data_IF_177650208535
#
_entry.id   IF_177650208535
#
_cell.length_a   1.000
_cell.length_b   1.000
_cell.length_c   1.000
_cell.angle_alpha   90.00
_cell.angle_beta   90.00
_cell.angle_gamma   90.00
#
_symmetry.space_group_name_H-M   'P 1'
#
loop_
_entity.id
_entity.type
_entity.pdbx_description
1 polymer ?
#
# COMPACT_ATOMS: atom_id res chain seq x y z
N UNK A 1 -10.20 3.18 8.48
CA UNK A 1 -10.00 2.17 8.07
C UNK A 1 -8.56 1.27 8.27
N UNK A 2 -8.32 0.41 8.87
CA UNK A 2 -7.22 -0.32 9.63
C UNK A 2 -6.37 -1.25 8.45
N UNK A 3 -5.21 -1.71 8.16
CA UNK A 3 -4.78 -2.15 7.16
C UNK A 3 -4.29 -3.38 8.08
N UNK A 4 -3.60 -4.70 7.04
CA UNK A 4 -3.32 -5.51 7.76
C UNK A 4 -1.92 -6.05 7.21
N UNK A 5 -0.90 -5.62 7.93
CA UNK A 5 0.28 -6.01 7.56
C UNK A 5 0.62 -7.53 8.06
N UNK A 6 0.94 -8.20 6.97
CA UNK A 6 1.68 -9.75 7.56
C UNK A 6 3.32 -9.66 6.67
N UNK A 7 3.98 -10.57 7.79
CA UNK A 7 5.32 -10.75 7.48
C UNK A 7 5.50 -12.15 7.45
N UNK A 8 6.03 -12.93 6.91
CA UNK A 8 6.83 -14.67 6.70
C UNK A 8 8.18 -14.60 7.16
N UNK A 9 8.25 -15.06 7.81
CA UNK A 9 9.99 -15.33 8.05
C UNK A 9 10.54 -16.02 6.65
N UNK A 10 11.40 -15.90 6.20
CA UNK A 10 12.30 -17.08 4.98
C UNK A 10 13.59 -17.10 4.57
N UNK A 11 14.17 -17.99 4.40
CA UNK A 11 15.62 -18.16 4.57
C UNK A 11 16.58 -16.87 4.38
N UNK A 12 15.96 -16.08 3.72
CA UNK A 12 17.15 -14.62 3.55
C UNK A 12 16.52 -13.46 4.48
N UNK A 13 15.77 -13.45 5.52
CA UNK A 13 15.20 -12.62 5.96
C UNK A 13 13.67 -12.84 6.36
N UNK A 14 12.91 -11.47 5.97
CA UNK A 14 11.46 -11.67 5.91
C UNK A 14 10.89 -11.09 4.75
N UNK A 15 9.75 -11.70 4.49
CA UNK A 15 8.89 -10.95 3.61
C UNK A 15 7.32 -10.37 3.77
N UNK A 16 7.16 -9.30 3.74
CA UNK A 16 6.06 -8.53 3.67
C UNK A 16 5.17 -8.48 2.54
N UNK A 17 3.83 -8.03 3.24
CA UNK A 17 2.63 -7.43 2.20
C UNK A 17 1.47 -7.26 2.96
N UNK A 18 0.68 -5.92 2.50
CA UNK A 18 -0.70 -5.36 3.10
C UNK A 18 -1.56 -6.31 2.64
N UNK A 19 -2.01 -7.17 3.42
CA UNK A 19 -3.86 -7.84 3.02
C UNK A 19 -4.70 -6.78 1.64
N UNK A 20 -4.33 -5.67 2.31
CA UNK A 20 -6.10 -5.11 1.10
C UNK A 20 -5.03 -4.20 0.45
N UNK A 21 -4.30 -4.07 0.14
CA UNK A 21 -3.92 -3.57 -1.01
C UNK A 21 -2.46 -4.23 -1.70
N UNK A 22 -3.44 -5.16 -2.96
CA UNK A 22 -2.49 -5.48 -3.98
C UNK A 22 -0.98 -4.60 -4.28
N UNK A 23 0.13 -5.40 -4.59
CA UNK A 23 1.25 -4.77 -4.83
C UNK A 23 1.88 -4.37 -3.96
N UNK A 24 1.33 -4.10 -2.64
CA UNK A 24 2.62 -3.26 -1.57
C UNK A 24 3.44 -4.56 -1.10
N UNK A 25 3.93 -4.88 -1.26
CA UNK A 25 5.27 -5.75 -0.89
C UNK A 25 6.42 -5.74 -0.32
N UNK A 26 7.30 -6.32 0.33
CA UNK A 26 8.26 -5.63 0.93
C UNK A 26 9.53 -7.41 1.40
N UNK A 27 10.29 -6.37 1.37
CA UNK A 27 11.67 -7.92 2.07
C UNK A 27 12.51 -7.17 3.14
N UNK A 28 13.07 -7.57 3.67
CA UNK A 28 14.38 -7.25 4.75
C UNK A 28 14.83 -8.33 5.05
N UNK A 29 16.08 -8.19 5.46
CA UNK A 29 17.18 -8.88 6.27
C UNK A 29 16.35 -9.55 7.86
N UNK A 30 16.27 -8.51 8.23
CA UNK A 30 15.13 -8.33 9.73
C UNK A 30 13.90 -7.55 9.50
N UNK A 31 13.01 -7.93 10.66
CA UNK A 31 11.44 -7.92 10.60
C UNK A 31 11.42 -6.20 10.65
N UNK A 32 12.01 -5.73 11.53
CA UNK A 32 12.53 -4.19 11.28
C UNK A 32 12.33 -3.51 10.17
N UNK A 33 13.56 -4.07 8.91
CA UNK A 33 13.69 -3.99 7.85
C UNK A 33 12.63 -4.06 6.77
N UNK A 34 11.87 -5.11 6.78
CA UNK A 34 10.95 -5.35 6.07
C UNK A 34 9.82 -4.56 6.31
N UNK A 35 9.38 -3.90 7.56
CA UNK A 35 8.68 -3.15 8.18
C UNK A 35 8.56 -1.70 7.31
N UNK A 36 9.26 -1.29 7.78
CA UNK A 36 9.78 0.37 6.75
C UNK A 36 9.56 0.21 5.51
N UNK A 37 10.40 -0.93 4.78
CA UNK A 37 10.19 -0.85 3.64
C UNK A 37 8.48 -1.05 3.03
N UNK A 38 8.02 -1.68 3.89
CA UNK A 38 6.86 -1.97 3.47
C UNK A 38 5.86 -0.56 3.75
N UNK A 39 6.21 -0.12 4.67
CA UNK A 39 5.76 1.29 4.77
C UNK A 39 5.51 2.10 3.59
N UNK A 40 7.04 2.40 3.10
CA UNK A 40 7.51 3.19 1.78
C UNK A 40 6.53 2.69 0.46
N UNK A 41 6.53 1.47 0.43
CA UNK A 41 5.73 0.25 -0.98
C UNK A 41 4.39 1.09 -0.88
N UNK A 42 3.83 0.86 0.47
CA UNK A 42 2.16 1.41 0.69
C UNK A 42 2.05 2.79 0.31
N UNK A 43 3.03 3.44 0.53
CA UNK A 43 3.00 4.95 -0.26
C UNK A 43 3.14 5.25 -1.55
N UNK A 44 3.94 4.33 -2.13
CA UNK A 44 4.05 4.39 -3.62
C UNK A 44 3.24 3.89 -4.40
N UNK A 45 2.38 2.71 -3.72
CA UNK A 45 1.14 1.98 -4.55
C UNK A 45 -0.19 2.69 -4.04
N UNK A 46 -0.29 3.55 -3.38
CA UNK A 46 -1.37 4.86 -3.32
C UNK A 46 -1.16 6.02 -4.00
N UNK A 47 -0.13 6.04 -4.13
CA UNK A 47 0.08 7.49 -5.15
C UNK A 47 -0.05 6.95 -6.20
N UNK A 48 0.56 6.01 -6.99
CA UNK A 48 0.32 5.46 -8.40
C UNK A 48 -0.85 5.42 -8.75
N UNK A 49 -2.07 4.88 -7.29
CA UNK A 49 -3.09 4.60 -7.78
C UNK A 49 -4.10 5.80 -7.89
N UNK A 50 -3.69 6.81 -7.33
CA UNK A 50 -4.14 8.23 -7.35
C UNK A 50 -3.85 8.88 -8.58
N UNK A 51 -2.47 8.60 -8.79
CA UNK A 51 -2.08 9.20 -10.71
C UNK A 51 -2.88 8.77 -11.57
N UNK A 52 -2.82 7.24 -11.51
CA UNK A 52 -4.46 6.48 -12.51
C UNK A 52 -5.52 7.35 -12.49
N UNK A 53 -5.95 7.15 -11.25
CA UNK A 53 -7.51 7.60 -11.03
C UNK A 53 -7.41 9.10 -11.57
N UNK A 54 -6.94 10.17 -11.60
CA UNK A 54 -6.45 11.34 -11.55
C UNK A 54 -6.59 11.28 -13.56
N UNK A 55 -5.83 10.45 -14.03
CA UNK A 55 -5.50 10.43 -15.62
C UNK A 55 -6.80 9.99 -15.77
N UNK A 56 -7.64 9.14 -15.34
CA UNK A 56 -9.27 8.61 -16.23
C UNK A 56 -9.98 9.81 -15.99
N UNK A 57 -10.07 10.56 -15.02
CA UNK A 57 -11.15 11.47 -14.76
C UNK A 57 -10.90 12.75 -15.48
N UNK A 58 -10.04 12.76 -15.82
CA UNK A 58 -9.28 13.98 -17.16
C UNK A 58 -10.67 14.65 -18.22
N UNK A 59 -10.84 15.45 -17.83
CA UNK A 59 -11.76 15.85 -19.15
C UNK A 59 -13.22 15.62 -18.58
N UNK A 60 -13.66 15.17 -17.25
CA UNK A 60 -14.92 14.89 -16.57
C UNK A 60 -15.43 15.90 -15.49
N UNK A 61 -16.19 16.10 -14.75
CA UNK A 61 -16.32 16.95 -13.89
C UNK A 61 -16.96 16.28 -13.23
N UNK A 62 -16.15 16.08 -11.90
CA UNK A 62 -16.08 15.38 -10.63
C UNK A 62 -16.45 16.31 -9.33
N UNK A 63 -16.80 15.09 -8.46
CA UNK A 63 -16.74 16.08 -7.26
C UNK A 63 -16.07 14.66 -6.30
N UNK A 64 -15.39 15.19 -5.41
CA UNK A 64 -14.26 15.05 -4.48
C UNK A 64 -14.93 14.78 -3.25
N UNK A 65 -14.83 14.26 -2.23
CA UNK A 65 -15.63 14.23 -0.56
C UNK A 65 -14.63 13.42 0.13
N UNK A 66 -14.24 13.35 1.19
CA UNK A 66 -13.47 12.70 1.62
C UNK A 66 -14.66 11.13 2.12
N UNK A 67 -14.13 10.09 2.38
CA UNK A 67 -15.14 8.87 2.30
C UNK A 67 -14.63 8.02 3.35
N UNK A 68 -14.95 7.89 4.40
CA UNK A 68 -14.41 7.22 5.75
C UNK A 68 -15.06 5.61 5.38
N UNK A 69 -14.75 4.62 5.95
CA UNK A 69 -15.30 3.56 5.77
C UNK A 69 -15.08 2.85 7.67
N UNK A 70 -16.59 2.67 7.70
CA UNK A 70 -16.89 2.36 8.83
C UNK A 70 -17.08 0.28 8.81
N UNK A 71 -16.29 0.10 9.93
CA UNK A 71 -16.96 -1.52 10.19
C UNK A 71 -17.85 -2.12 10.20
#
# INVERSE_FOLDING_TARGET
MQLTAVFMQVPEGYIGFVEEIPGANSQGKTLGEARAKLTEAVHLVLEANRDLSAQSLNGHEVSREPFELTA
#
